data_IF_308330090915
#
_entry.id   IF_308330090915
#
_cell.length_a   1.000
_cell.length_b   1.000
_cell.length_c   1.000
_cell.angle_alpha   90.00
_cell.angle_beta   90.00
_cell.angle_gamma   90.00
#
_symmetry.space_group_name_H-M   'P 1'
#
loop_
_entity.id
_entity.type
_entity.pdbx_description
1 polymer ?
#
# COMPACT_ATOMS: atom_id res chain seq x y z
N UNK A 1 3.78 -28.82 -4.97
CA UNK A 1 3.18 -29.81 -3.94
C UNK A 1 2.58 -31.14 -4.16
N UNK A 2 1.08 -30.63 -5.10
CA UNK A 2 1.03 -31.37 -6.05
C UNK A 2 1.27 -32.87 -7.29
N UNK A 3 2.58 -32.57 -7.45
CA UNK A 3 3.76 -33.62 -8.09
C UNK A 3 4.61 -34.76 -7.15
N UNK A 4 4.13 -34.94 -5.38
CA UNK A 4 4.68 -35.55 -4.98
C UNK A 4 4.04 -36.77 -4.30
N UNK A 5 2.68 -36.88 -4.34
CA UNK A 5 1.58 -37.73 -3.91
C UNK A 5 1.98 -38.79 -4.61
N UNK A 6 2.38 -39.14 -5.68
CA UNK A 6 3.06 -40.33 -6.55
C UNK A 6 3.65 -41.11 -5.58
N UNK A 7 4.45 -40.86 -4.73
CA UNK A 7 5.60 -42.02 -4.14
C UNK A 7 5.03 -42.58 -2.56
N UNK A 8 3.97 -41.69 -1.72
CA UNK A 8 3.82 -41.80 -0.70
C UNK A 8 3.39 -43.45 -0.12
N UNK A 9 3.90 -44.42 0.73
CA UNK A 9 2.91 -45.89 0.85
C UNK A 9 1.79 -45.79 1.49
N UNK A 10 1.02 -46.96 1.16
CA UNK A 10 -0.65 -46.75 1.63
C UNK A 10 -1.11 -46.48 2.30
N UNK A 11 -0.05 -46.18 3.63
CA UNK A 11 -0.60 -45.93 4.98
C UNK A 11 -0.07 -45.02 5.59
N UNK A 12 0.32 -43.87 4.77
CA UNK A 12 0.90 -41.99 5.21
C UNK A 12 -0.41 -41.72 4.97
N UNK A 13 -0.67 -41.21 6.33
CA UNK A 13 -1.34 -39.69 7.08
C UNK A 13 -0.21 -38.58 6.90
N UNK A 14 -0.50 -37.59 6.05
CA UNK A 14 -0.05 -36.71 6.00
C UNK A 14 -0.72 -35.40 6.62
N UNK A 15 -0.38 -34.85 7.62
CA UNK A 15 -1.15 -33.75 8.52
C UNK A 15 -0.27 -32.29 8.80
N UNK A 16 -0.98 -31.42 7.65
CA UNK A 16 0.11 -29.68 7.69
C UNK A 16 -0.42 -29.57 9.21
N UNK A 17 0.57 -29.72 10.08
CA UNK A 17 0.70 -29.35 11.17
C UNK A 17 0.70 -27.41 11.48
N UNK A 18 1.28 -27.04 10.52
CA UNK A 18 1.59 -25.43 10.65
C UNK A 18 1.95 -24.54 9.06
N UNK A 19 0.86 -24.17 8.45
CA UNK A 19 0.87 -23.20 7.45
C UNK A 19 0.76 -21.69 7.88
N UNK A 20 2.37 -20.90 7.62
CA UNK A 20 2.16 -19.57 8.34
C UNK A 20 1.93 -18.92 6.83
N UNK A 21 1.35 -19.17 5.90
CA UNK A 21 1.37 -18.42 4.85
C UNK A 21 -0.71 -17.28 4.78
N UNK A 22 -1.29 -18.45 5.19
CA UNK A 22 -2.49 -17.78 5.79
C UNK A 22 -2.47 -16.76 6.38
N UNK A 23 -1.59 -16.74 7.87
CA UNK A 23 -1.07 -15.24 8.55
C UNK A 23 -0.80 -14.53 7.61
N UNK A 24 0.43 -15.03 7.01
CA UNK A 24 0.94 -13.73 6.50
C UNK A 24 0.02 -13.35 5.02
N UNK A 25 -0.88 -13.98 4.33
CA UNK A 25 -1.74 -13.32 3.45
C UNK A 25 -2.77 -12.85 3.87
N UNK A 26 -3.27 -12.80 5.34
CA UNK A 26 -4.24 -12.45 6.39
C UNK A 26 -3.27 -10.98 6.83
N UNK A 27 -2.41 -10.94 7.09
CA UNK A 27 -1.36 -9.20 7.37
C UNK A 27 -1.12 -8.72 6.16
N UNK A 28 -0.88 -8.81 5.07
CA UNK A 28 -0.36 -8.37 4.01
C UNK A 28 -2.14 -7.60 3.26
N UNK A 29 -3.37 -8.16 3.64
CA UNK A 29 -4.44 -7.71 3.14
C UNK A 29 -4.72 -6.85 4.46
N UNK A 30 -4.70 -6.67 5.35
CA UNK A 30 -5.30 -6.00 6.60
C UNK A 30 -4.53 -4.90 6.31
N UNK A 31 -2.73 -5.09 6.11
CA UNK A 31 -2.22 -3.86 5.79
C UNK A 31 -2.50 -2.90 4.48
N UNK A 32 -2.94 -3.84 3.18
CA UNK A 32 -3.56 -3.60 2.18
C UNK A 32 -5.02 -2.65 2.58
N UNK A 33 -6.01 -3.13 3.16
CA UNK A 33 -7.29 -2.26 3.43
C UNK A 33 -6.94 -1.01 4.51
N UNK A 34 -5.98 -1.00 5.45
CA UNK A 34 -4.99 0.14 6.08
C UNK A 34 -4.72 0.86 5.31
N UNK A 35 -4.03 1.00 4.38
CA UNK A 35 -3.32 1.54 3.60
C UNK A 35 -4.92 2.74 2.51
N UNK A 36 -5.23 1.88 1.99
CA UNK A 36 -6.73 2.14 1.30
C UNK A 36 -7.22 3.08 2.18
N UNK A 37 -7.79 2.85 3.31
CA UNK A 37 -8.12 3.47 3.99
C UNK A 37 -7.96 5.17 5.18
N UNK A 38 -6.69 4.69 5.08
CA UNK A 38 -5.78 5.83 5.48
C UNK A 38 -5.32 7.04 4.25
N UNK A 39 -5.49 6.05 2.91
CA UNK A 39 -5.70 7.56 1.73
C UNK A 39 -6.90 8.12 1.55
N UNK A 40 -8.05 7.14 2.03
CA UNK A 40 -9.52 7.96 1.88
C UNK A 40 -9.66 9.26 2.68
N UNK A 41 -9.26 8.56 3.84
CA UNK A 41 -9.13 9.60 4.88
C UNK A 41 -8.32 11.01 4.47
N UNK A 42 -7.41 10.54 3.94
CA UNK A 42 -6.36 12.44 4.09
C UNK A 42 -6.84 12.71 2.56
N UNK A 43 -7.38 12.17 1.75
CA UNK A 43 -8.22 12.99 0.65
C UNK A 43 -9.13 13.66 1.04
N UNK A 44 -10.23 12.65 1.81
CA UNK A 44 -11.34 13.76 2.50
C UNK A 44 -11.01 15.12 3.09
N UNK A 45 -10.24 14.83 4.11
CA UNK A 45 -9.51 15.50 4.88
C UNK A 45 -9.04 17.01 4.12
N UNK A 46 -8.01 16.57 3.27
CA UNK A 46 -7.76 17.77 2.26
C UNK A 46 -8.82 18.48 1.44
N UNK A 47 -9.86 17.25 0.66
CA UNK A 47 -11.00 18.45 0.06
C UNK A 47 -11.84 18.78 0.67
N UNK A 48 -11.68 18.89 2.57
CA UNK A 48 -12.35 19.95 3.51
C UNK A 48 -11.63 21.52 3.79
N UNK A 49 -10.21 20.88 3.70
CA UNK A 49 -9.14 21.96 3.98
C UNK A 49 -8.92 22.80 3.11
N UNK A 50 -8.83 22.15 1.83
CA UNK A 50 -8.08 23.25 0.49
C UNK A 50 -9.03 23.72 -0.18
N UNK A 51 -10.05 23.34 -0.17
CA UNK A 51 -11.11 23.36 -1.46
C UNK A 51 -11.00 22.52 -2.17
N UNK A 52 -12.13 22.35 -3.07
CA UNK A 52 -12.59 21.79 -4.32
C UNK A 52 -11.08 21.66 -5.24
N UNK A 53 -10.79 22.86 -5.54
CA UNK A 53 -9.71 22.63 -6.28
C UNK A 53 -8.31 22.16 -6.79
N UNK A 54 -7.90 23.03 -5.44
CA UNK A 54 -6.47 22.61 -4.69
C UNK A 54 -6.36 21.14 -3.99
N UNK A 55 -7.12 21.06 -3.54
CA UNK A 55 -7.91 19.60 -2.65
C UNK A 55 -7.68 18.57 -3.32
N UNK A 56 -8.56 18.39 -5.00
CA UNK A 56 -8.26 17.87 -5.90
C UNK A 56 -7.28 17.57 -6.62
N UNK A 57 -6.82 18.41 -6.67
CA UNK A 57 -4.99 18.13 -7.57
C UNK A 57 -4.15 17.58 -6.36
N UNK A 58 -4.18 17.41 -5.33
CA UNK A 58 -3.17 17.01 -3.86
C UNK A 58 -3.80 15.64 -4.20
N UNK A 59 -5.14 15.31 -4.23
CA UNK A 59 -5.50 14.04 -4.07
C UNK A 59 -5.90 13.05 -5.07
N UNK A 60 -5.40 13.99 -6.08
CA UNK A 60 -5.01 12.54 -7.20
C UNK A 60 -3.72 12.29 -7.02
N UNK A 61 -2.85 13.63 -6.61
CA UNK A 61 -1.26 13.40 -7.00
C UNK A 61 -1.18 11.54 -6.14
N UNK A 62 -1.57 11.82 -5.02
CA UNK A 62 -1.26 11.11 -3.98
C UNK A 62 -1.03 9.74 -4.24
N UNK A 63 -2.80 8.62 -5.02
CA UNK A 63 -2.92 7.76 -5.52
C UNK A 63 -1.69 7.37 -7.06
N UNK A 64 -1.55 8.89 -7.78
CA UNK A 64 -0.59 8.34 -8.62
C UNK A 64 0.84 8.21 -8.42
N UNK A 65 1.17 9.05 -7.42
CA UNK A 65 2.71 8.54 -6.91
C UNK A 65 2.47 7.00 -6.20
N UNK A 66 2.02 6.51 -5.81
CA UNK A 66 2.10 5.44 -5.09
C UNK A 66 2.15 4.05 -6.44
N UNK A 67 0.60 4.23 -7.12
CA UNK A 67 1.10 3.69 -8.46
C UNK A 67 2.22 3.93 -9.54
N UNK A 68 3.07 4.64 -9.59
CA UNK A 68 4.30 5.16 -10.27
C UNK A 68 5.31 4.25 -9.44
N UNK A 69 5.40 4.15 -7.61
CA UNK A 69 6.12 3.45 -7.05
C UNK A 69 5.75 1.79 -7.40
N UNK A 70 4.72 1.16 -7.33
CA UNK A 70 4.30 0.06 -7.69
C UNK A 70 4.82 -0.41 -9.51
N UNK A 71 4.79 0.36 -9.85
CA UNK A 71 5.23 0.22 -11.18
C UNK A 71 6.76 0.01 -11.03
N UNK A 72 7.39 0.63 -10.59
CA UNK A 72 8.97 0.84 -10.27
C UNK A 72 9.44 -0.71 -9.57
N UNK A 73 8.82 -0.66 -8.62
CA UNK A 73 9.18 -1.64 -7.95
C UNK A 73 8.77 -3.02 -8.75
N UNK A 74 7.94 -3.37 -9.28
CA UNK A 74 7.32 -4.46 -10.17
C UNK A 74 8.52 -4.95 -11.35
N UNK A 75 8.90 -3.64 -12.01
CA UNK A 75 9.74 -3.45 -13.09
C UNK A 75 11.66 -3.76 -12.58
N UNK A 76 11.72 -3.55 -10.90
CA UNK A 76 13.15 -4.34 -10.31
C UNK A 76 12.86 -5.62 -10.11
N UNK A 77 11.71 -6.04 -10.47
CA UNK A 77 11.68 -7.50 -10.49
C UNK A 77 11.39 -7.75 -8.75
N UNK A 78 10.87 -7.04 -7.80
CA UNK A 78 10.41 -7.47 -6.41
C UNK A 78 9.25 -7.64 -6.18
N UNK A 79 8.87 -8.49 -5.39
CA UNK A 79 7.37 -9.29 -5.27
C UNK A 79 6.90 -7.96 -3.92
N UNK A 80 5.37 -7.80 -3.74
CA UNK A 80 4.71 -7.09 -2.71
C UNK A 80 4.71 -8.25 -1.67
N UNK A 81 5.60 -7.80 -0.22
CA UNK A 81 5.40 -8.21 0.94
C UNK A 81 4.81 -7.20 1.90
N UNK A 82 4.95 -7.92 3.40
CA UNK A 82 5.14 -6.46 4.85
C UNK A 82 6.01 -5.63 4.45
N UNK A 83 7.24 -6.05 4.01
CA UNK A 83 8.32 -4.94 4.22
C UNK A 83 7.74 -3.82 2.96
N UNK A 84 7.55 -4.50 1.73
CA UNK A 84 7.75 -2.77 1.02
C UNK A 84 6.48 -2.42 1.28
N UNK A 85 4.94 -2.80 1.32
CA UNK A 85 3.96 -2.22 1.90
C UNK A 85 4.22 -0.99 2.55
N UNK A 86 5.37 -1.51 3.98
CA UNK A 86 5.72 -0.37 5.30
C UNK A 86 6.84 0.92 4.77
N UNK A 87 7.47 0.04 3.72
CA UNK A 87 8.26 1.14 3.45
C UNK A 87 7.90 1.97 2.60
N UNK A 88 6.35 1.89 1.49
CA UNK A 88 5.87 2.68 0.41
C UNK A 88 4.93 3.52 1.52
N UNK A 89 4.50 2.98 2.68
CA UNK A 89 3.86 3.84 3.51
C UNK A 89 4.78 5.00 4.47
N UNK A 90 6.12 4.70 4.37
CA UNK A 90 6.80 5.54 5.49
C UNK A 90 7.42 6.67 4.44
N UNK A 91 7.52 6.39 2.83
CA UNK A 91 7.56 7.56 1.85
C UNK A 91 6.72 8.01 1.67
N UNK A 92 5.57 7.41 1.10
CA UNK A 92 4.16 8.42 1.08
C UNK A 92 3.92 9.11 1.72
N UNK A 93 4.43 8.92 3.55
CA UNK A 93 3.98 9.92 4.59
C UNK A 93 4.95 11.25 4.53
N UNK A 94 6.27 10.81 4.13
CA UNK A 94 6.71 12.06 3.77
C UNK A 94 6.73 13.09 2.99
N UNK A 95 5.78 12.45 1.77
CA UNK A 95 5.60 12.84 1.01
C UNK A 95 4.75 13.64 0.44
N UNK A 96 3.53 12.90 1.03
CA UNK A 96 2.18 13.70 0.95
C UNK A 96 2.44 14.95 1.94
N UNK A 97 3.63 14.90 3.11
CA UNK A 97 3.72 15.93 3.85
C UNK A 97 4.33 16.91 3.24
N UNK A 98 5.11 16.85 2.65
CA UNK A 98 5.74 17.72 1.49
C UNK A 98 4.83 18.47 0.51
N UNK A 99 4.44 17.86 -0.08
CA UNK A 99 3.35 18.27 -0.89
C UNK A 99 2.01 18.83 -0.30
N UNK A 100 1.72 19.00 0.73
CA UNK A 100 0.50 19.16 1.67
C UNK A 100 1.62 21.02 1.86
N UNK A 101 2.23 20.75 2.57
CA UNK A 101 3.13 21.89 3.03
C UNK A 101 3.63 23.15 1.64
N UNK A 102 3.72 22.46 0.22
CA UNK A 102 3.79 23.34 -0.51
C UNK A 102 2.91 24.07 -1.28
N UNK A 103 1.68 23.07 -1.50
CA UNK A 103 -0.14 23.77 -1.81
C UNK A 103 0.00 24.79 -0.87
N UNK A 104 -0.09 24.55 0.32
CA UNK A 104 -0.42 25.77 1.28
C UNK A 104 0.34 26.71 1.35
N UNK A 105 1.53 26.37 1.14
CA UNK A 105 2.38 28.35 0.91
C UNK A 105 2.18 28.72 -0.27
N UNK A 106 1.71 28.47 -1.23
CA UNK A 106 1.41 28.63 -2.47
C UNK A 106 0.31 29.76 -2.18
N UNK A 107 -0.73 28.99 -1.79
CA UNK A 107 -2.09 29.21 -1.19
C UNK A 107 -1.89 30.84 0.06
N UNK A 108 -1.18 30.43 0.79
CA UNK A 108 -0.76 31.78 1.75
C UNK A 108 0.09 32.62 0.76
N UNK A 109 0.88 32.99 0.18
CA UNK A 109 1.17 34.04 -0.43
C UNK A 109 0.90 34.73 -1.45
N UNK A 110 -0.19 33.83 -2.19
CA UNK A 110 -1.32 33.98 -3.63
C UNK A 110 -2.28 35.31 -3.07
N UNK A 111 -2.98 35.30 -1.52
CA UNK A 111 -3.40 36.37 -1.06
C UNK A 111 -2.23 36.94 0.06
#
# INVERSE_FOLDING_TARGET
LAREEANFPASTEYLIVTDMSEEIRTMVNDLENNIISGLLLVVFVLYFFMGARNGLLVGIAIPLSMLVSFIIISLLGYTLNMMVLFSLILALGMLVDNAVVIVENIYRHHE
#
